data_IF_406384700021
#
_entry.id   IF_406384700021
#
_cell.length_a   1.000
_cell.length_b   1.000
_cell.length_c   1.000
_cell.angle_alpha   90.00
_cell.angle_beta   90.00
_cell.angle_gamma   90.00
#
_symmetry.space_group_name_H-M   'P 1'
#
loop_
_entity.id
_entity.type
_entity.pdbx_description
1 polymer ?
#
# COMPACT_ATOMS: atom_id res chain seq x y z
N UNK A 1 -70.47 32.11 8.34
CA UNK A 1 -71.56 32.45 9.67
C UNK A 1 -70.63 32.42 11.14
N UNK A 2 -69.10 32.57 10.71
CA UNK A 2 -68.38 32.90 12.49
C UNK A 2 -67.19 34.80 11.81
N UNK A 3 -68.35 35.69 12.04
CA UNK A 3 -68.16 36.93 12.28
C UNK A 3 -66.18 37.16 13.34
N UNK A 4 -65.88 36.69 12.84
CA UNK A 4 -64.70 36.52 13.52
C UNK A 4 -63.75 37.98 13.22
N UNK A 5 -63.46 38.78 13.79
CA UNK A 5 -62.74 40.13 13.67
C UNK A 5 -61.10 39.87 12.71
N UNK A 6 -61.64 40.89 11.33
CA UNK A 6 -60.28 40.80 10.75
C UNK A 6 -59.01 41.04 11.36
N UNK A 7 -58.47 41.30 12.45
CA UNK A 7 -57.70 41.45 13.32
C UNK A 7 -56.98 40.15 14.15
N UNK A 8 -57.99 39.37 13.95
CA UNK A 8 -57.74 38.34 14.90
C UNK A 8 -57.69 37.17 13.79
N UNK A 9 -57.71 37.42 12.55
CA UNK A 9 -57.13 36.47 11.60
C UNK A 9 -55.93 36.63 11.01
N UNK A 10 -55.56 38.09 10.86
CA UNK A 10 -54.19 38.82 10.79
C UNK A 10 -53.39 37.77 11.92
N UNK A 11 -53.80 38.13 13.05
CA UNK A 11 -52.58 38.05 13.95
C UNK A 11 -52.40 35.80 13.89
N UNK A 12 -53.61 35.66 13.55
CA UNK A 12 -53.48 34.11 13.62
C UNK A 12 -52.23 33.56 12.04
N UNK A 13 -52.87 34.74 11.07
CA UNK A 13 -51.75 34.20 9.84
C UNK A 13 -49.91 34.17 10.25
N UNK A 14 -49.92 35.82 11.10
CA UNK A 14 -48.69 35.96 11.48
C UNK A 14 -48.18 34.72 12.67
N UNK A 15 -49.20 34.26 13.53
CA UNK A 15 -48.50 33.27 13.84
C UNK A 15 -48.15 32.17 13.11
N UNK A 16 -49.06 31.54 12.15
CA UNK A 16 -48.49 30.44 11.24
C UNK A 16 -47.31 30.69 10.93
N UNK A 17 -47.08 31.85 10.07
CA UNK A 17 -45.87 32.09 9.33
C UNK A 17 -44.74 32.11 10.30
N UNK A 18 -44.37 32.36 11.50
CA UNK A 18 -43.54 32.57 12.25
C UNK A 18 -43.34 31.06 12.65
N UNK A 19 -44.67 30.51 13.02
CA UNK A 19 -44.01 28.95 13.36
C UNK A 19 -43.65 27.98 12.43
N UNK A 20 -43.85 28.80 10.92
CA UNK A 20 -43.51 27.93 9.74
C UNK A 20 -41.68 28.23 9.81
N UNK A 21 -41.43 29.58 9.95
CA UNK A 21 -39.93 30.29 10.07
C UNK A 21 -39.17 29.54 11.19
N UNK A 22 -40.12 29.33 12.56
CA UNK A 22 -38.98 28.33 13.36
C UNK A 22 -39.01 27.10 12.86
N UNK A 23 -39.97 26.23 12.43
CA UNK A 23 -39.57 25.00 12.07
C UNK A 23 -38.65 24.99 10.68
N UNK A 24 -38.59 25.93 9.92
CA UNK A 24 -37.21 26.30 8.58
C UNK A 24 -36.27 26.04 9.32
N UNK A 25 -36.13 27.17 10.63
CA UNK A 25 -34.76 27.47 10.85
C UNK A 25 -34.16 26.15 12.05
N UNK A 26 -34.95 25.45 12.67
CA UNK A 26 -34.67 23.96 13.12
C UNK A 26 -34.36 23.04 12.41
N UNK A 27 -34.93 22.55 11.42
CA UNK A 27 -34.61 21.41 10.11
C UNK A 27 -33.21 22.14 9.49
N UNK A 28 -33.12 23.81 9.40
CA UNK A 28 -31.64 23.97 8.91
C UNK A 28 -30.82 23.55 9.98
N UNK A 29 -31.48 23.81 11.37
CA UNK A 29 -29.90 23.34 11.98
C UNK A 29 -29.54 21.89 12.35
N UNK A 30 -31.03 21.38 12.20
CA UNK A 30 -30.43 19.60 12.30
C UNK A 30 -29.87 19.19 11.59
N UNK A 31 -30.27 19.39 9.73
CA UNK A 31 -29.72 19.55 8.74
C UNK A 31 -27.92 19.82 8.66
N UNK A 32 -27.89 21.04 9.31
CA UNK A 32 -26.58 21.25 9.58
C UNK A 32 -25.57 20.43 10.28
N UNK A 33 -25.84 20.11 11.28
CA UNK A 33 -26.02 18.72 12.56
C UNK A 33 -25.49 17.66 11.89
N UNK A 34 -26.60 17.05 11.18
CA UNK A 34 -26.39 15.74 9.91
C UNK A 34 -25.21 15.85 9.04
N UNK A 35 -24.97 17.53 8.32
CA UNK A 35 -23.49 17.40 7.73
C UNK A 35 -22.51 17.83 8.63
N UNK A 36 -22.82 18.04 9.49
CA UNK A 36 -21.27 17.92 10.51
C UNK A 36 -20.94 16.86 11.47
N UNK A 37 -22.10 15.84 11.70
CA UNK A 37 -21.74 14.71 12.14
C UNK A 37 -21.48 13.63 10.64
N UNK A 38 -22.26 14.09 10.01
CA UNK A 38 -21.39 13.30 8.60
C UNK A 38 -19.81 13.57 8.26
N UNK A 39 -19.48 14.69 7.96
CA UNK A 39 -18.48 14.85 7.76
C UNK A 39 -17.10 14.75 9.02
N UNK A 40 -17.84 14.06 10.15
CA UNK A 40 -16.95 14.09 11.25
C UNK A 40 -17.31 12.13 11.24
N UNK A 41 -17.98 11.80 10.54
CA UNK A 41 -18.25 9.81 10.99
C UNK A 41 -17.04 9.69 9.39
N UNK A 42 -16.97 10.54 8.74
CA UNK A 42 -16.34 10.43 7.52
C UNK A 42 -14.11 10.39 7.89
N UNK A 43 -14.51 10.53 8.91
CA UNK A 43 -12.92 10.77 9.30
C UNK A 43 -12.39 9.27 10.05
N UNK A 44 -13.20 8.57 9.80
CA UNK A 44 -12.76 7.28 9.96
C UNK A 44 -11.93 7.06 9.11
N UNK A 45 -10.95 5.66 9.58
CA UNK A 45 -10.11 4.89 8.59
C UNK A 45 -10.83 4.56 6.99
N UNK A 46 -11.36 3.97 7.15
CA UNK A 46 -12.34 3.42 5.60
C UNK A 46 -12.93 4.77 4.96
N UNK A 47 -13.64 5.77 5.83
CA UNK A 47 -13.75 6.91 4.86
C UNK A 47 -12.71 7.37 4.02
N UNK A 48 -11.54 7.80 4.66
CA UNK A 48 -10.59 8.23 3.85
C UNK A 48 -9.80 7.58 2.72
N UNK A 49 -9.83 6.15 3.54
CA UNK A 49 -9.12 4.71 2.65
C UNK A 49 -10.26 4.50 1.35
N UNK A 50 -11.48 4.83 1.42
CA UNK A 50 -12.52 4.57 0.00
C UNK A 50 -12.57 6.00 -0.29
N UNK A 51 -12.54 7.18 -0.10
CA UNK A 51 -12.53 7.90 -0.94
C UNK A 51 -10.99 8.26 -1.33
N UNK A 52 -9.90 7.89 -0.95
CA UNK A 52 -8.56 7.97 -1.74
C UNK A 52 -9.12 7.12 -3.62
N UNK A 53 -9.59 5.74 -2.43
CA UNK A 53 -9.75 4.82 -4.13
C UNK A 53 -10.54 5.70 -5.11
N UNK A 54 -12.04 6.34 -4.89
CA UNK A 54 -12.55 6.52 -5.65
C UNK A 54 -11.88 7.70 -6.58
N UNK A 55 -11.39 8.60 -5.57
CA UNK A 55 -10.62 10.03 -6.35
C UNK A 55 -9.62 9.55 -7.18
N UNK A 56 -8.63 8.09 -7.26
CA UNK A 56 -8.38 8.09 -7.97
C UNK A 56 -8.86 6.92 -8.89
N UNK A 57 -9.98 6.67 -9.08
CA UNK A 57 -10.69 5.93 -9.88
C UNK A 57 -10.31 4.79 -10.07
N UNK A 58 -9.89 4.10 -8.88
CA UNK A 58 -9.76 2.67 -8.40
C UNK A 58 -11.03 2.18 -8.48
N UNK A 59 -11.23 0.80 -9.41
CA UNK A 59 -12.55 -0.13 -8.69
C UNK A 59 -12.12 -1.05 -7.39
N UNK A 60 -12.98 -0.78 -6.69
CA UNK A 60 -13.68 -1.94 -5.68
C UNK A 60 -13.04 -3.77 -6.34
N UNK A 61 -12.68 -4.63 -5.53
CA UNK A 61 -11.81 -5.74 -6.76
C UNK A 61 -13.32 -6.63 -5.69
N UNK A 62 -14.05 -6.23 -4.54
CA UNK A 62 -15.13 -7.43 -3.89
C UNK A 62 -16.14 -8.07 -4.81
N UNK A 63 -16.76 -7.01 -5.47
CA UNK A 63 -17.66 -7.98 -6.40
C UNK A 63 -17.49 -8.66 -7.87
N UNK A 64 -15.98 -8.35 -8.00
CA UNK A 64 -15.55 -8.43 -9.98
C UNK A 64 -14.22 -9.43 -10.11
N UNK A 65 -13.50 -9.47 -8.03
CA UNK A 65 -12.06 -9.73 -8.34
C UNK A 65 -11.31 -8.49 -8.79
N UNK A 66 -10.40 -9.11 -9.12
CA UNK A 66 -9.07 -8.66 -10.14
C UNK A 66 -7.54 -8.89 -9.78
N UNK A 67 -6.67 -7.98 -10.42
CA UNK A 67 -5.20 -8.29 -10.16
C UNK A 67 -4.72 -7.43 -9.08
N UNK A 68 -3.80 -7.82 -8.13
CA UNK A 68 -2.79 -7.07 -7.30
C UNK A 68 -1.76 -7.34 -7.86
N UNK A 69 -0.74 -6.39 -7.83
CA UNK A 69 0.89 -6.50 -7.99
C UNK A 69 1.71 -5.81 -7.46
N UNK A 70 1.89 -6.17 -6.47
CA UNK A 70 3.13 -5.81 -5.37
C UNK A 70 4.60 -6.34 -6.06
N UNK A 71 5.17 -4.48 -6.15
CA UNK A 71 6.65 -4.97 -6.60
C UNK A 71 7.25 -4.72 -5.14
N UNK A 72 7.79 -6.03 -5.04
CA UNK A 72 8.05 -6.21 -3.44
C UNK A 72 9.77 -6.30 -3.54
N UNK A 73 10.11 -5.02 -2.14
CA UNK A 73 11.66 -4.76 -2.02
C UNK A 73 11.71 -5.66 -1.04
N UNK A 74 12.95 -5.94 -0.78
CA UNK A 74 13.29 -6.70 0.23
C UNK A 74 13.20 -5.79 1.62
N UNK A 75 12.56 -6.77 2.91
CA UNK A 75 12.36 -5.79 4.20
C UNK A 75 11.54 -4.23 4.02
N UNK A 76 11.03 -4.15 3.23
CA UNK A 76 10.03 -3.06 3.28
C UNK A 76 8.49 -3.68 3.69
N UNK A 77 8.61 -4.91 4.47
CA UNK A 77 7.43 -5.26 5.26
C UNK A 77 6.37 -6.24 4.23
N UNK A 78 6.90 -6.77 3.24
CA UNK A 78 6.52 -7.86 2.32
C UNK A 78 5.77 -8.85 2.77
N UNK A 79 7.16 -9.37 3.74
CA UNK A 79 6.21 -11.01 4.80
C UNK A 79 5.31 -10.76 5.33
N UNK A 80 5.10 -9.04 6.21
CA UNK A 80 3.64 -9.34 6.55
C UNK A 80 2.28 -8.75 5.76
N UNK A 81 2.78 -8.33 4.07
CA UNK A 81 1.50 -8.06 3.63
C UNK A 81 0.71 -9.45 3.38
N UNK A 82 1.78 -10.49 2.93
CA UNK A 82 1.62 -11.82 2.59
C UNK A 82 0.99 -12.85 3.97
N UNK A 83 1.50 -12.29 4.53
CA UNK A 83 1.09 -13.01 6.03
C UNK A 83 -0.29 -13.15 6.82
N UNK A 84 -0.84 -11.64 6.45
CA UNK A 84 -2.12 -10.93 6.66
C UNK A 84 -3.07 -11.86 5.38
N UNK A 85 -2.67 -11.38 4.02
CA UNK A 85 -3.97 -12.00 3.10
C UNK A 85 -3.57 -13.06 2.70
N UNK A 86 -2.53 -14.18 3.55
CA UNK A 86 -2.99 -15.67 3.87
C UNK A 86 -4.15 -16.35 4.39
N UNK A 87 -3.40 -15.12 5.70
CA UNK A 87 -4.18 -15.74 7.09
C UNK A 87 -5.98 -15.69 7.22
N UNK A 88 -6.18 -14.59 6.26
CA UNK A 88 -7.78 -14.53 6.64
C UNK A 88 -8.04 -14.80 4.49
N UNK A 89 -9.10 -15.86 4.99
CA UNK A 89 -9.48 -16.21 3.91
C UNK A 89 -10.35 -15.13 2.95
N UNK A 90 -9.52 -14.21 2.18
CA UNK A 90 -10.19 -12.91 1.51
C UNK A 90 -10.48 -13.54 -0.04
N UNK A 91 -10.11 -14.77 -0.38
CA UNK A 91 -10.29 -15.61 -2.01
C UNK A 91 -8.89 -14.39 -2.49
N UNK A 92 -8.23 -14.47 -2.03
CA UNK A 92 -6.65 -14.57 -2.84
C UNK A 92 -5.91 -15.38 -3.16
N UNK A 93 -5.71 -15.45 -4.70
CA UNK A 93 -4.70 -16.92 -4.90
C UNK A 93 -3.50 -15.36 -5.14
N UNK A 94 -2.65 -15.94 -4.09
CA UNK A 94 -1.17 -15.61 -4.25
C UNK A 94 -0.38 -16.29 -4.89
N UNK A 95 0.90 -15.80 -6.27
CA UNK A 95 1.81 -15.81 -6.85
C UNK A 95 3.19 -15.22 -6.25
N UNK A 96 4.20 -15.89 -6.19
CA UNK A 96 5.33 -15.57 -6.02
C UNK A 96 6.36 -16.34 -7.01
N UNK A 97 6.94 -15.61 -7.98
CA UNK A 97 7.40 -15.84 -9.04
C UNK A 97 9.28 -16.15 -8.64
N UNK A 98 10.19 -17.12 -8.46
CA UNK A 98 11.14 -16.82 -8.02
C UNK A 98 12.44 -17.17 -9.04
N UNK A 99 11.93 -17.59 -10.35
CA UNK A 99 12.36 -17.88 -11.30
C UNK A 99 12.10 -17.06 -12.72
N UNK A 100 12.37 -17.03 -14.22
CA UNK A 100 11.65 -16.78 -15.21
C UNK A 100 10.79 -17.21 -15.37
N UNK A 101 10.66 -18.97 -15.44
CA UNK A 101 9.58 -20.07 -16.02
C UNK A 101 8.30 -19.63 -15.09
N UNK A 102 8.82 -19.31 -13.69
CA UNK A 102 7.64 -19.13 -13.09
C UNK A 102 6.91 -17.96 -13.37
N UNK A 103 7.46 -16.80 -13.35
CA UNK A 103 7.10 -15.04 -14.15
C UNK A 103 6.74 -15.44 -15.54
N UNK A 104 6.93 -16.00 -16.08
CA UNK A 104 6.16 -15.99 -17.67
C UNK A 104 4.60 -17.01 -17.27
N UNK A 105 4.75 -18.15 -16.67
CA UNK A 105 3.58 -18.35 -16.28
C UNK A 105 2.42 -17.08 -15.73
N UNK A 106 2.91 -16.44 -14.54
CA UNK A 106 2.44 -15.36 -13.50
C UNK A 106 1.68 -14.85 -14.69
N UNK A 107 2.58 -13.78 -15.76
CA UNK A 107 1.89 -13.34 -16.91
C UNK A 107 0.75 -13.69 -17.19
N UNK A 108 1.05 -15.23 -17.96
CA UNK A 108 -0.26 -15.77 -18.81
C UNK A 108 -1.38 -15.71 -17.53
N UNK A 109 -1.50 -16.27 -16.33
CA UNK A 109 -2.34 -15.76 -15.39
C UNK A 109 -2.97 -14.27 -15.16
N UNK A 110 -2.16 -13.72 -14.99
CA UNK A 110 -2.59 -12.35 -14.97
C UNK A 110 -3.15 -11.46 -16.26
N UNK A 111 -2.66 -11.99 -17.23
CA UNK A 111 -3.25 -11.46 -18.53
C UNK A 111 -4.95 -12.45 -18.52
N UNK A 112 -4.66 -13.42 -18.32
CA UNK A 112 -6.32 -14.37 -18.71
C UNK A 112 -7.35 -13.26 -17.48
N UNK A 113 -7.08 -13.66 -16.22
CA UNK A 113 -7.76 -12.72 -14.95
C UNK A 113 -8.17 -11.43 -15.41
N UNK A 114 -7.29 -10.65 -16.57
CA UNK A 114 -7.93 -9.05 -16.61
C UNK A 114 -8.60 -9.28 -18.05
N UNK A 115 -8.81 -10.44 -19.00
CA UNK A 115 -9.43 -10.49 -19.41
C UNK A 115 -10.81 -11.02 -18.99
N UNK A 116 -11.18 -11.33 -17.94
CA UNK A 116 -12.23 -11.90 -17.41
C UNK A 116 -11.96 -13.72 -17.58
N UNK A 117 -11.03 -14.58 -17.97
CA UNK A 117 -11.28 -15.90 -18.79
C UNK A 117 -10.86 -16.46 -17.11
N UNK A 118 -11.13 -16.27 -16.45
CA UNK A 118 -11.31 -16.90 -15.46
C UNK A 118 -11.26 -18.92 -15.33
N UNK A 119 -9.86 -19.32 -15.04
CA UNK A 119 -9.71 -20.96 -15.58
C UNK A 119 -10.81 -21.81 -14.61
N UNK A 120 -11.42 -22.76 -15.04
CA UNK A 120 -11.71 -23.62 -14.31
C UNK A 120 -10.83 -23.81 -12.39
N UNK A 121 -9.35 -24.08 -12.74
CA UNK A 121 -8.72 -24.07 -11.65
C UNK A 121 -8.67 -22.41 -10.84
N UNK A 122 -8.88 -21.94 -10.61
CA UNK A 122 -9.02 -20.55 -10.24
C UNK A 122 -10.73 -20.63 -9.94
N UNK A 123 -11.49 -21.29 -9.91
CA UNK A 123 -13.15 -21.21 -9.60
C UNK A 123 -13.24 -22.24 -8.67
N UNK A 124 -12.68 -23.07 -8.16
CA UNK A 124 -13.21 -24.00 -7.15
C UNK A 124 -14.36 -24.08 -6.42
N UNK A 125 -14.28 -22.55 -6.02
CA UNK A 125 -15.72 -21.68 -5.22
C UNK A 125 -16.18 -20.93 -6.14
N UNK A 126 -17.54 -20.42 -5.50
CA UNK A 126 -18.64 -19.88 -6.82
C UNK A 126 -17.76 -18.01 -6.75
N UNK A 127 -16.78 -17.93 -5.54
CA UNK A 127 -16.28 -16.49 -5.44
C UNK A 127 -15.31 -15.90 -6.08
N UNK A 128 -15.10 -14.50 -6.75
CA UNK A 128 -14.23 -13.96 -7.62
C UNK A 128 -12.99 -13.71 -6.92
N UNK A 129 -12.29 -14.74 -7.00
CA UNK A 129 -10.94 -14.82 -7.01
C UNK A 129 -9.83 -13.49 -7.60
N UNK A 130 -9.22 -12.89 -6.07
CA UNK A 130 -8.36 -11.66 -6.41
C UNK A 130 -6.88 -12.74 -6.76
N UNK A 131 -6.14 -11.90 -8.05
CA UNK A 131 -5.21 -12.61 -8.09
C UNK A 131 -3.86 -11.87 -7.69
N UNK A 132 -3.23 -12.59 -6.65
CA UNK A 132 -2.06 -11.10 -5.68
C UNK A 132 -0.94 -11.32 -6.52
N UNK A 133 -0.28 -10.96 -7.71
CA UNK A 133 0.74 -11.10 -7.94
C UNK A 133 2.22 -10.47 -6.98
N UNK A 134 2.78 -11.14 -6.02
CA UNK A 134 4.21 -10.39 -5.10
C UNK A 134 5.24 -10.93 -6.37
N UNK A 135 5.81 -9.44 -6.71
CA UNK A 135 7.47 -9.75 -7.18
C UNK A 135 8.50 -9.48 -6.53
N UNK A 136 9.75 -10.02 -6.87
CA UNK A 136 10.70 -10.23 -5.59
C UNK A 136 11.80 -9.65 -6.32
N UNK A 137 12.63 -9.08 -6.15
CA UNK A 137 14.18 -8.59 -6.12
C UNK A 137 14.33 -7.93 -7.83
N UNK A 138 14.04 -9.01 -8.88
CA UNK A 138 14.89 -8.85 -10.11
C UNK A 138 13.81 -8.55 -10.44
N UNK A 139 12.59 -9.19 -10.66
CA UNK A 139 11.15 -8.69 -11.07
C UNK A 139 10.31 -7.42 -10.74
N UNK A 140 11.16 -7.11 -9.65
CA UNK A 140 10.00 -5.74 -9.21
C UNK A 140 11.06 -4.78 -9.72
N UNK A 141 12.17 -4.96 -10.72
CA UNK A 141 12.54 -3.78 -11.17
C UNK A 141 12.38 -2.73 -11.95
N UNK A 142 11.99 -1.95 -12.39
CA UNK A 142 11.24 -1.13 -13.56
C UNK A 142 11.57 -1.05 -14.42
N UNK A 143 12.57 -1.39 -14.90
CA UNK A 143 13.40 -1.76 -16.77
C UNK A 143 12.61 -3.02 -17.05
N UNK A 144 12.24 -4.35 -16.24
CA UNK A 144 12.16 -5.42 -16.08
C UNK A 144 10.50 -5.07 -16.36
N UNK A 145 10.05 -4.29 -15.36
CA UNK A 145 8.50 -4.66 -15.48
C UNK A 145 7.57 -3.60 -16.03
N UNK A 146 7.86 -2.46 -16.72
CA UNK A 146 7.55 -0.99 -17.17
C UNK A 146 6.16 -1.92 -18.67
N UNK A 147 7.20 -2.57 -18.99
CA UNK A 147 6.14 -3.13 -20.52
C UNK A 147 4.87 -3.72 -20.19
N UNK A 148 5.42 -4.51 -18.98
CA UNK A 148 4.34 -5.32 -18.59
C UNK A 148 2.72 -4.91 -17.48
N UNK A 149 3.17 -4.08 -16.86
CA UNK A 149 2.28 -3.54 -16.46
C UNK A 149 1.55 -2.19 -17.02
N UNK A 150 2.43 -1.48 -18.41
CA UNK A 150 1.50 -1.26 -19.06
C UNK A 150 0.51 -1.59 -20.12
N UNK A 151 0.85 -2.89 -20.16
CA UNK A 151 0.02 -3.93 -21.18
C UNK A 151 -0.99 -4.67 -20.14
N UNK A 152 -0.72 -4.38 -19.22
CA UNK A 152 -1.92 -4.99 -17.89
C UNK A 152 -2.78 -4.11 -17.89
N UNK A 153 -2.17 -2.88 -17.63
CA UNK A 153 -3.11 -1.39 -17.27
C UNK A 153 -4.24 -1.41 -18.98
N UNK A 154 -3.55 -1.96 -20.15
CA UNK A 154 -4.15 -1.58 -21.40
C UNK A 154 -5.51 -2.93 -21.26
N UNK A 155 -4.98 -3.51 -20.55
CA UNK A 155 -5.89 -5.38 -20.98
C UNK A 155 -7.23 -4.49 -19.77
N UNK A 156 -6.77 -4.31 -18.46
CA UNK A 156 -7.51 -3.99 -17.53
C UNK A 156 -8.65 -2.76 -17.81
N UNK A 157 -8.12 -2.12 -18.51
CA UNK A 157 -9.28 -1.04 -19.27
C UNK A 157 -10.01 -1.74 -20.19
N UNK A 158 -9.47 -2.29 -21.09
CA UNK A 158 -10.34 -2.64 -21.81
C UNK A 158 -11.34 -3.97 -21.58
N UNK A 159 -11.12 -4.68 -20.70
CA UNK A 159 -11.83 -5.40 -20.37
C UNK A 159 -12.61 -5.16 -18.78
N UNK A 160 -12.53 -3.88 -18.48
CA UNK A 160 -13.25 -3.30 -17.47
C UNK A 160 -12.93 -4.06 -16.10
N UNK A 161 -11.89 -4.63 -16.13
CA UNK A 161 -11.14 -5.59 -14.88
C UNK A 161 -10.36 -4.99 -13.92
N UNK A 162 -10.70 -4.97 -12.90
CA UNK A 162 -9.35 -4.15 -11.97
C UNK A 162 -8.50 -4.38 -11.87
N UNK A 163 -6.94 -3.56 -11.84
CA UNK A 163 -5.52 -3.65 -11.52
C UNK A 163 -5.42 -2.74 -10.53
N UNK A 164 -4.75 -3.05 -9.13
CA UNK A 164 -3.89 -2.17 -8.47
C UNK A 164 -2.21 -3.09 -8.50
N UNK A 165 -1.40 -1.94 -8.82
CA UNK A 165 -0.27 -2.09 -8.80
C UNK A 165 0.43 -1.24 -7.38
N UNK A 166 1.41 -1.40 -6.55
CA UNK A 166 1.70 -1.13 -5.90
C UNK A 166 3.00 -1.33 -5.03
N UNK A 167 4.30 -0.73 -4.63
CA UNK A 167 5.28 -0.89 -4.07
C UNK A 167 4.92 -0.28 -2.27
N UNK A 168 6.07 -0.89 -1.81
CA UNK A 168 6.38 0.13 -0.40
C UNK A 168 8.09 0.18 -0.26
N UNK A 169 8.31 1.58 0.34
CA UNK A 169 9.73 1.86 0.51
C UNK A 169 9.97 2.00 1.71
N UNK A 170 11.37 1.74 2.35
CA UNK A 170 11.34 2.16 4.14
C UNK A 170 12.31 2.80 4.35
N UNK A 171 12.79 3.31 5.51
CA UNK A 171 13.17 4.58 5.97
C UNK A 171 14.87 3.92 5.99
N UNK A 172 15.40 4.28 5.45
CA UNK A 172 17.09 3.59 5.23
C UNK A 172 17.63 3.26 6.08
N UNK A 173 18.02 4.25 7.47
CA UNK A 173 18.32 2.97 8.25
C UNK A 173 17.35 1.97 8.92
N UNK A 174 16.42 2.11 9.48
CA UNK A 174 15.61 0.99 9.57
C UNK A 174 15.85 -0.53 8.39
N UNK A 175 15.87 -0.19 6.90
CA UNK A 175 16.15 -0.49 5.68
C UNK A 175 17.24 -1.76 6.04
N UNK A 176 18.39 -0.99 5.99
CA UNK A 176 19.68 -1.56 6.65
C UNK A 176 19.62 -2.48 7.62
N UNK A 177 19.19 -2.23 8.87
CA UNK A 177 19.25 -2.89 10.49
C UNK A 177 18.63 -4.14 10.24
N UNK A 178 17.36 -3.99 9.09
CA UNK A 178 16.51 -5.00 9.05
C UNK A 178 17.06 -5.89 7.93
N UNK A 179 17.77 -5.62 6.93
CA UNK A 179 18.87 -6.31 6.08
C UNK A 179 19.59 -7.28 6.93
N UNK A 180 20.62 -6.21 7.40
CA UNK A 180 21.73 -6.82 8.49
C UNK A 180 21.21 -7.72 9.68
N UNK A 181 20.46 -7.44 10.49
CA UNK A 181 19.82 -8.64 10.87
C UNK A 181 19.33 -9.72 10.46
N UNK A 182 18.66 -10.06 9.40
CA UNK A 182 18.36 -11.19 8.67
C UNK A 182 19.39 -11.86 7.95
N UNK A 183 20.58 -11.29 7.37
CA UNK A 183 21.60 -11.87 6.81
C UNK A 183 22.49 -12.02 7.37
N UNK A 184 23.15 -10.98 8.46
CA UNK A 184 24.17 -11.02 9.09
C UNK A 184 24.43 -11.68 10.52
N UNK A 185 22.75 -11.30 11.08
CA UNK A 185 22.64 -11.96 12.65
C UNK A 185 22.59 -13.19 12.83
N UNK A 186 21.13 -13.05 12.22
CA UNK A 186 20.54 -14.35 12.54
C UNK A 186 20.66 -15.53 11.27
N UNK A 187 20.95 -16.83 12.06
CA UNK A 187 21.13 -18.18 11.41
C UNK A 187 19.94 -17.88 10.04
N UNK A 188 20.44 -17.90 8.54
CA UNK A 188 19.57 -17.66 7.66
C UNK A 188 18.70 -19.47 7.63
N UNK A 189 17.92 -19.05 7.07
CA UNK A 189 16.57 -20.32 6.79
C UNK A 189 17.01 -21.34 5.89
N UNK A 190 17.94 -20.53 4.98
CA UNK A 190 18.47 -21.18 3.56
C UNK A 190 19.34 -21.82 3.65
N UNK A 191 19.62 -23.08 3.76
CA UNK A 191 20.75 -24.17 3.62
C UNK A 191 22.23 -23.06 3.15
N UNK A 192 21.48 -22.94 1.92
CA UNK A 192 22.91 -22.06 0.66
C UNK A 192 23.31 -20.71 0.97
N UNK A 193 22.67 -20.15 2.54
CA UNK A 193 23.56 -18.95 3.10
C UNK A 193 24.87 -19.47 3.95
N UNK A 194 25.80 -18.75 2.87
CA UNK A 194 27.40 -19.27 3.48
C UNK A 194 27.61 -18.20 4.10
N UNK A 195 27.05 -16.80 4.56
CA UNK A 195 27.58 -15.60 4.89
C UNK A 195 27.62 -15.90 6.43
N UNK A 196 28.89 -15.74 6.82
CA UNK A 196 29.00 -15.66 8.24
C UNK A 196 28.44 -14.78 9.19
N UNK A 197 28.04 -15.49 10.27
CA UNK A 197 27.48 -14.49 11.22
C UNK A 197 28.21 -13.69 12.02
N UNK A 198 27.51 -12.52 11.90
CA UNK A 198 28.31 -11.31 12.48
C UNK A 198 27.53 -10.47 14.05
N UNK A 199 28.30 -10.36 14.40
CA UNK A 199 27.29 -9.63 16.06
C UNK A 199 27.12 -8.55 15.52
N UNK A 200 25.66 -8.23 16.56
CA UNK A 200 24.56 -6.98 15.86
C UNK A 200 25.78 -5.59 16.40
N UNK A 201 26.81 -5.28 16.00
CA UNK A 201 27.58 -3.88 16.26
C UNK A 201 27.10 -3.08 15.45
N UNK A 202 27.43 -1.35 15.91
CA UNK A 202 27.62 -0.37 14.49
C UNK A 202 28.28 -0.67 13.90
N UNK A 203 29.78 -1.33 14.23
CA UNK A 203 30.73 -1.51 13.51
C UNK A 203 30.60 -2.22 12.38
N UNK A 204 29.56 -3.83 12.53
CA UNK A 204 29.87 -4.32 11.34
C UNK A 204 28.49 -4.24 11.09
N UNK A 205 27.31 -3.55 11.09
CA UNK A 205 26.19 -3.13 10.10
C UNK A 205 26.98 -1.98 8.78
N UNK A 206 27.61 -0.73 9.71
CA UNK A 206 28.54 -0.03 8.31
C UNK A 206 29.33 -0.95 7.71
N UNK A 207 29.78 -1.81 8.30
CA UNK A 207 30.79 -2.67 7.13
C UNK A 207 29.95 -3.31 5.98
N UNK A 208 28.39 -3.36 6.19
CA UNK A 208 27.40 -4.19 5.65
C UNK A 208 26.59 -3.20 4.55
N UNK A 209 26.54 -1.80 4.68
CA UNK A 209 25.66 -1.20 4.08
C UNK A 209 25.97 -1.09 3.17
N UNK A 210 25.32 -1.51 1.93
CA UNK A 210 24.91 -0.99 0.49
C UNK A 210 24.25 0.24 0.02
N UNK A 211 25.27 1.01 -0.67
CA UNK A 211 25.16 2.41 -0.81
C UNK A 211 23.79 2.14 -2.02
N UNK A 212 22.20 3.19 -1.26
CA UNK A 212 21.46 3.64 -2.25
C UNK A 212 20.45 2.04 -2.98
N UNK A 213 20.40 1.19 -1.66
CA UNK A 213 19.95 -0.51 -2.46
C UNK A 213 18.37 -0.51 -2.14
N UNK A 214 17.67 0.72 -2.00
CA UNK A 214 16.48 1.05 -2.12
C UNK A 214 16.23 1.18 -4.05
N UNK A 215 17.00 2.50 -4.11
CA UNK A 215 17.11 2.79 -5.48
C UNK A 215 17.38 2.17 -6.41
N UNK A 216 18.33 1.78 -5.90
CA UNK A 216 19.54 0.66 -6.66
C UNK A 216 18.41 -0.74 -7.13
N UNK A 217 17.64 -0.99 -6.30
CA UNK A 217 16.25 -2.68 -6.84
C UNK A 217 15.49 -1.74 -7.55
N UNK A 218 14.75 -0.89 -7.49
CA UNK A 218 13.64 -0.11 -8.44
C UNK A 218 15.10 0.00 -10.16
N UNK A 219 15.77 1.16 -10.19
CA UNK A 219 16.30 1.29 -11.20
C UNK A 219 17.14 0.26 -12.12
N UNK A 220 18.05 -0.42 -11.60
CA UNK A 220 18.51 -1.23 -12.37
C UNK A 220 18.40 -2.88 -12.39
N UNK A 221 18.87 -3.49 -13.52
CA UNK A 221 19.03 -4.94 -13.71
C UNK A 221 19.66 -5.22 -12.80
N UNK A 222 19.13 -6.87 -13.12
CA UNK A 222 19.93 -7.59 -11.97
C UNK A 222 21.83 -7.89 -12.81
N UNK A 223 21.52 -7.58 -13.84
CA UNK A 223 23.29 -8.22 -14.17
C UNK A 223 23.59 -6.03 -14.29
N UNK A 224 23.43 -5.15 -13.95
CA UNK A 224 24.01 -4.11 -13.87
C UNK A 224 23.71 -3.69 -12.53
N UNK A 225 23.68 -4.52 -11.01
CA UNK A 225 23.69 -4.44 -9.69
C UNK A 225 25.58 -3.68 -9.72
N UNK A 226 26.48 -3.80 -9.89
CA UNK A 226 27.67 -3.22 -9.67
C UNK A 226 27.96 -1.71 -10.07
N UNK A 227 27.06 -1.47 -10.86
CA UNK A 227 26.92 -0.01 -11.44
C UNK A 227 26.50 0.57 -10.55
N UNK A 228 27.04 2.07 -9.84
CA UNK A 228 26.84 2.71 -9.07
C UNK A 228 25.21 3.34 -9.65
N UNK A 229 24.50 3.49 -8.42
CA UNK A 229 22.93 4.44 -9.16
C UNK A 229 23.45 5.65 -9.01
N UNK A 230 23.02 6.73 -10.03
CA UNK A 230 23.32 8.06 -10.26
C UNK A 230 21.91 8.48 -9.38
N UNK A 231 21.56 10.14 -8.36
CA UNK A 231 20.61 10.61 -8.70
C UNK A 231 19.06 10.74 -9.91
N UNK A 232 19.91 10.19 -11.32
CA UNK A 232 19.51 10.59 -12.18
C UNK A 232 18.00 9.20 -12.66
N UNK A 233 18.82 8.07 -12.14
CA UNK A 233 18.44 6.26 -11.84
C UNK A 233 17.38 6.43 -11.09
N UNK A 234 17.62 6.83 -9.88
CA UNK A 234 16.54 7.29 -8.65
C UNK A 234 15.18 7.86 -9.07
N UNK A 235 15.59 9.32 -9.53
CA UNK A 235 14.71 10.51 -10.18
C UNK A 235 13.67 9.67 -10.89
N UNK A 236 14.34 8.85 -12.35
CA UNK A 236 13.47 8.66 -13.52
C UNK A 236 12.91 7.57 -12.62
N UNK A 237 13.32 6.59 -11.72
CA UNK A 237 12.54 5.54 -11.14
C UNK A 237 11.28 5.76 -10.43
N UNK A 238 10.99 6.94 -9.75
CA UNK A 238 10.44 7.84 -8.91
C UNK A 238 9.03 8.29 -9.56
N UNK A 239 9.81 9.02 -10.88
CA UNK A 239 8.51 9.58 -11.72
C UNK A 239 7.94 8.64 -12.67
N UNK A 240 8.67 7.66 -12.91
CA UNK A 240 7.52 6.22 -13.69
C UNK A 240 6.82 5.43 -12.21
N UNK A 241 7.15 5.50 -11.51
CA UNK A 241 6.47 4.81 -10.29
C UNK A 241 4.63 5.56 -9.84
N UNK A 242 5.22 7.20 -9.68
CA UNK A 242 4.40 7.85 -9.54
C UNK A 242 3.60 8.21 -10.87
N UNK A 243 4.02 7.64 -11.69
CA UNK A 243 2.89 8.15 -12.85
C UNK A 243 2.30 6.41 -13.31
N UNK A 244 2.63 5.37 -12.76
CA UNK A 244 2.48 3.60 -13.22
C UNK A 244 1.82 3.27 -12.01
N UNK A 245 2.15 2.97 -10.87
CA UNK A 245 1.83 2.63 -9.78
C UNK A 245 0.15 3.15 -9.15
N UNK A 246 -0.23 2.66 -8.69
CA UNK A 246 -1.95 3.09 -7.75
C UNK A 246 -1.35 3.68 -6.32
N UNK A 247 -0.43 2.75 -6.23
CA UNK A 247 -0.36 3.34 -4.34
C UNK A 247 1.67 3.17 -4.35
N UNK A 248 2.45 3.82 -3.93
CA UNK A 248 3.57 3.91 -2.91
C UNK A 248 3.58 4.22 -1.28
N UNK A 249 4.00 2.66 -0.77
CA UNK A 249 3.41 3.17 0.43
C UNK A 249 4.67 2.98 1.40
N UNK A 250 5.02 3.42 2.68
CA UNK A 250 5.94 3.45 3.82
C UNK A 250 6.40 1.96 4.32
N UNK A 251 7.08 1.86 5.16
CA UNK A 251 6.87 0.33 6.29
C UNK A 251 6.54 1.12 7.24
N UNK A 252 7.06 2.07 7.31
CA UNK A 252 6.68 3.07 8.47
C UNK A 252 4.40 3.27 9.06
N UNK A 253 4.21 3.77 7.59
CA UNK A 253 2.41 3.20 7.74
C UNK A 253 2.05 2.04 7.01
N UNK A 254 2.39 1.49 6.94
CA UNK A 254 1.96 -0.47 6.28
C UNK A 254 0.57 -0.64 7.34
N UNK A 255 0.79 -0.25 8.47
CA UNK A 255 -1.02 -0.60 9.67
C UNK A 255 -1.66 0.47 9.33
N UNK A 256 -1.58 1.47 9.72
CA UNK A 256 -1.83 2.85 9.48
C UNK A 256 -2.63 2.89 7.99
N UNK A 257 -2.03 3.19 6.89
CA UNK A 257 -2.62 3.40 5.51
C UNK A 257 -2.52 2.11 4.39
N UNK A 258 -1.42 1.40 4.52
CA UNK A 258 -1.59 0.25 3.23
C UNK A 258 -2.57 -0.86 3.48
N UNK A 259 -2.04 -1.41 4.47
CA UNK A 259 -3.13 -2.59 4.90
C UNK A 259 -4.81 -2.06 5.07
N UNK A 260 -4.99 -1.24 5.56
CA UNK A 260 -6.27 -0.59 5.07
C UNK A 260 -6.68 -0.12 3.62
N UNK A 261 -5.69 0.40 2.98
CA UNK A 261 -6.02 0.65 1.72
C UNK A 261 -6.39 -0.73 0.87
N UNK A 262 -5.55 -2.01 1.24
CA UNK A 262 -5.77 -3.44 0.58
C UNK A 262 -6.92 -4.13 1.16
N UNK A 263 -7.43 -4.12 2.74
CA UNK A 263 -8.39 -4.26 3.13
C UNK A 263 -9.75 -3.83 2.62
N UNK A 264 -9.95 -2.57 1.99
CA UNK A 264 -11.10 -1.87 1.61
C UNK A 264 -11.08 -2.66 -0.09
N UNK A 265 -9.47 -2.21 -0.65
CA UNK A 265 -9.72 -2.42 -2.17
C UNK A 265 -10.20 -3.73 -2.38
N UNK A 266 -9.73 -4.90 -1.34
CA UNK A 266 -10.05 -6.69 -1.57
C UNK A 266 -11.69 -6.87 -1.13
N UNK A 267 -11.99 -5.97 0.25
CA UNK A 267 -12.99 -6.55 0.64
C UNK A 267 -14.21 -5.88 1.11
N UNK A 268 -13.86 -4.31 0.51
CA UNK A 268 -14.93 -3.03 0.84
C UNK A 268 -14.78 -2.96 2.21
N UNK A 269 -14.11 -3.50 3.01
CA UNK A 269 -14.06 -3.18 4.47
C UNK A 269 -13.07 -2.72 4.85
N UNK A 270 -11.91 -1.36 5.37
CA UNK A 270 -10.93 -1.33 5.35
C UNK A 270 -10.90 -1.33 7.00
N UNK A 271 -12.00 -1.21 8.05
CA UNK A 271 -11.58 -1.96 9.53
C UNK A 271 -10.45 -3.00 9.53
N UNK A 272 -11.85 -4.39 8.78
CA UNK A 272 -10.73 -5.29 8.44
C UNK A 272 -8.96 -5.12 8.56
N UNK A 273 -8.69 -4.70 8.48
CA UNK A 273 -7.19 -3.86 8.51
C UNK A 273 -6.62 -4.27 9.81
N UNK A 274 -7.49 -3.97 10.92
CA UNK A 274 -7.77 -3.82 12.71
C UNK A 274 -7.07 -5.43 13.07
N UNK A 275 -7.66 -6.36 12.00
CA UNK A 275 -7.00 -7.84 12.60
C UNK A 275 -5.89 -8.17 11.72
N UNK A 276 -5.70 -7.18 10.32
CA UNK A 276 -4.38 -7.41 10.17
C UNK A 276 -2.89 -7.35 11.05
N UNK A 277 -2.13 -7.81 11.50
CA UNK A 277 -0.79 -7.61 12.27
C UNK A 277 0.04 -7.66 11.31
N UNK A 278 0.98 -6.60 11.79
CA UNK A 278 2.28 -6.30 10.89
C UNK A 278 3.03 -7.93 12.44
N UNK A 279 3.56 -8.77 11.49
CA UNK A 279 4.09 -9.70 11.45
C UNK A 279 5.49 -8.81 11.82
N UNK A 280 6.06 -9.08 13.12
CA UNK A 280 7.60 -8.92 13.07
C UNK A 280 8.27 -9.72 14.40
N UNK A 281 8.76 -10.47 13.93
CA UNK A 281 9.48 -11.75 15.00
C UNK A 281 10.49 -10.82 16.37
N UNK A 282 9.49 -10.01 17.23
CA UNK A 282 9.91 -9.43 18.19
C UNK A 282 10.53 -10.06 18.88
N UNK A 283 10.90 -11.51 19.12
CA UNK A 283 10.91 -12.52 20.36
C UNK A 283 12.72 -12.88 20.08
N UNK A 284 13.33 -12.39 18.37
CA UNK A 284 14.71 -12.22 18.61
C UNK A 284 15.08 -11.18 19.70
N UNK A 285 16.41 -11.82 20.23
CA UNK A 285 16.96 -11.19 21.62
C UNK A 285 18.48 -10.85 21.00
N UNK A 286 18.71 -11.14 19.99
CA UNK A 286 19.91 -11.26 19.08
C UNK A 286 19.50 -9.98 18.41
N UNK A 287 18.98 -8.90 18.26
CA UNK A 287 19.48 -8.34 17.13
C UNK A 287 19.64 -6.98 17.18
N UNK A 288 19.84 -5.91 16.24
CA UNK A 288 20.17 -4.62 16.64
C UNK A 288 19.04 -4.11 16.26
N UNK A 289 18.39 -2.94 17.32
CA UNK A 289 17.71 -1.87 17.36
C UNK A 289 17.37 -0.97 16.54
N UNK A 290 17.02 -0.68 15.95
CA UNK A 290 16.97 1.32 15.67
C UNK A 290 17.29 2.37 16.56
N UNK A 291 16.77 2.01 17.41
CA UNK A 291 17.17 2.81 18.90
C UNK A 291 17.81 2.81 19.91
N UNK A 292 18.85 1.63 19.31
CA UNK A 292 19.90 1.15 20.26
C UNK A 292 21.52 1.64 19.13
N UNK A 293 21.05 1.78 17.69
CA UNK A 293 22.07 2.34 16.96
C UNK A 293 22.35 3.46 17.26
N UNK A 294 23.75 4.10 17.47
CA UNK A 294 24.45 4.99 17.85
C UNK A 294 24.12 6.10 16.39
N UNK A 295 23.98 7.38 17.00
CA UNK A 295 23.62 8.50 16.45
C UNK A 295 24.33 8.79 15.43
N UNK A 296 25.91 8.58 15.70
CA UNK A 296 26.88 8.41 14.30
C UNK A 296 26.80 7.56 13.16
N UNK A 297 26.64 6.40 13.93
CA UNK A 297 26.11 4.85 12.61
C UNK A 297 25.06 5.33 11.65
N UNK A 298 23.72 5.99 12.71
CA UNK A 298 22.80 6.21 11.72
C UNK A 298 22.77 7.20 10.57
N UNK A 299 23.96 8.24 11.00
CA UNK A 299 24.13 9.42 10.02
C UNK A 299 25.05 8.86 8.90
N UNK A 300 25.84 7.87 9.73
CA UNK A 300 26.90 7.01 8.37
C UNK A 300 25.92 6.34 6.74
N UNK A 301 24.96 5.86 7.74
CA UNK A 301 24.25 4.88 7.18
C UNK A 301 23.20 6.13 6.26
N UNK A 302 22.77 6.61 6.80
CA UNK A 302 22.15 7.74 5.66
C UNK A 302 22.96 8.60 4.49
N UNK A 303 24.17 8.85 4.96
CA UNK A 303 25.07 9.45 4.25
C UNK A 303 25.25 8.59 2.82
N UNK A 304 25.84 7.46 3.14
CA UNK A 304 25.81 5.92 2.14
C UNK A 304 24.44 5.68 1.47
N UNK A 305 23.20 6.43 1.50
CA UNK A 305 22.20 5.97 1.58
C UNK A 305 20.87 7.24 1.24
N UNK A 306 22.11 8.55 0.00
CA UNK A 306 20.95 9.47 0.61
C UNK A 306 20.45 9.70 -0.42
N UNK A 307 20.40 8.86 -1.89
CA UNK A 307 19.22 8.60 -3.23
C UNK A 307 18.01 8.18 -2.16
N UNK A 308 18.24 7.15 -1.29
CA UNK A 308 17.08 5.80 -0.57
C UNK A 308 16.46 7.27 0.17
N UNK A 309 17.27 8.06 0.71
CA UNK A 309 16.19 8.75 1.70
C UNK A 309 15.80 9.95 1.55
N UNK A 310 16.07 10.58 0.04
CA UNK A 310 15.34 11.03 -0.85
C UNK A 310 14.12 10.65 -1.29
N UNK A 311 14.38 9.96 -1.47
CA UNK A 311 13.54 8.89 -2.33
C UNK A 311 12.38 8.67 -1.30
N UNK A 312 12.63 7.98 -0.16
CA UNK A 312 11.65 8.01 0.87
C UNK A 312 10.95 9.17 1.58
N UNK A 313 11.81 10.49 1.43
CA UNK A 313 11.16 11.97 2.16
C UNK A 313 9.91 11.82 1.34
N UNK A 314 10.70 12.06 -0.22
CA UNK A 314 9.45 12.21 -1.31
C UNK A 314 8.08 11.31 -1.17
N UNK A 315 8.09 10.26 -0.99
CA UNK A 315 7.17 9.21 -0.97
C UNK A 315 6.46 10.01 0.28
N UNK A 316 6.85 9.74 1.47
CA UNK A 316 6.27 9.97 2.63
C UNK A 316 5.57 11.78 2.38
N UNK A 317 5.90 12.16 1.59
CA UNK A 317 5.47 14.09 1.42
C UNK A 317 4.22 13.75 0.58
N UNK A 318 3.99 13.08 -0.40
CA UNK A 318 3.31 12.66 -1.44
C UNK A 318 2.10 11.73 -1.25
N UNK A 319 2.24 10.99 -0.42
CA UNK A 319 1.47 9.68 -0.47
C UNK A 319 0.83 9.57 1.08
N UNK A 320 1.27 10.52 2.42
CA UNK A 320 0.23 10.53 3.18
C UNK A 320 -0.88 10.66 3.55
N UNK A 321 -1.90 10.18 3.97
CA UNK A 321 -3.45 10.13 4.20
C UNK A 321 -3.73 10.83 5.45
#
# INVERSE_FOLDING_TARGET
KDNKDPQQRFLAFVRLKRTQMVLAACAAVILMHFVILWAHHDDSLGGKTHQWLVKHGIRSMKEKGGVVVFLQRPRTGGKSVKANLNKHDFGVVMTHPHAEASYSRAKVTVEQVLRGNVTEDLTQDEDPRIHFLALHEDFASIPKIRNDIEHWRALAKKHRTALFVFTLVRNPVDYHISWFNEYRVSPCIHPSCVQPLLEPTDANLLSDVKANAQCRGFSKLPDDLDSPVTAEDCNSAYEWMTKNLDWIGTTDNLSTETLPLLAELILGDAERAESMRITGDQTKTLILRSNVVAAGAARKVRSRSALDQKLYDQVKYDYYL
#
